data_IF_462119058901
#
_entry.id   IF_462119058901
#
_cell.length_a   1.000
_cell.length_b   1.000
_cell.length_c   1.000
_cell.angle_alpha   90.00
_cell.angle_beta   90.00
_cell.angle_gamma   90.00
#
_symmetry.space_group_name_H-M   'P 1'
#
loop_
_entity.id
_entity.type
_entity.pdbx_description
1 polymer ?
#
# COMPACT_ATOMS: atom_id res chain seq x y z
N UNK A 1 10.81 3.82 3.34
CA UNK A 1 9.41 3.68 4.36
C UNK A 1 8.26 3.94 3.26
N UNK A 2 7.22 2.40 3.28
CA UNK A 2 6.33 2.74 2.25
C UNK A 2 4.96 2.03 3.21
N UNK A 3 3.86 3.20 3.16
CA UNK A 3 2.62 3.05 3.43
C UNK A 3 1.84 2.01 2.50
N UNK A 4 1.37 1.03 2.87
CA UNK A 4 0.51 0.45 1.81
C UNK A 4 -0.33 -0.75 2.76
N UNK A 5 -1.80 -0.61 2.15
CA UNK A 5 -3.03 -1.43 2.51
C UNK A 5 -3.38 -3.04 1.17
N UNK A 6 -3.90 -3.09 1.81
CA UNK A 6 -5.13 -4.19 0.66
C UNK A 6 -5.66 -3.48 -0.66
N UNK A 7 -5.95 -2.30 0.25
CA UNK A 7 -7.14 -1.66 -0.63
C UNK A 7 -6.37 -0.37 -1.10
N UNK A 8 -6.52 0.40 -2.18
CA UNK A 8 -5.75 1.70 -2.23
C UNK A 8 -6.55 2.39 -1.21
N UNK A 9 -5.97 4.05 -1.45
CA UNK A 9 -6.55 5.17 -0.77
C UNK A 9 -7.24 4.90 0.71
N UNK A 10 -7.90 5.97 1.43
CA UNK A 10 -8.21 5.65 2.43
C UNK A 10 -9.61 5.77 2.45
N UNK A 11 -10.45 6.17 3.62
CA UNK A 11 -11.81 6.21 4.10
C UNK A 11 -12.00 7.21 4.95
N UNK A 12 -13.16 7.66 5.53
CA UNK A 12 -13.34 8.79 6.64
C UNK A 12 -14.66 7.65 7.47
N UNK A 13 -13.64 7.45 8.95
CA UNK A 13 -14.64 7.24 10.02
C UNK A 13 -15.79 8.01 9.84
N UNK A 14 -16.01 8.72 9.35
CA UNK A 14 -16.95 10.34 9.96
C UNK A 14 -18.22 10.41 8.98
N UNK A 15 -18.16 9.30 7.67
CA UNK A 15 -18.93 9.27 6.69
C UNK A 15 -20.36 8.48 7.19
N UNK A 16 -20.29 7.57 8.12
CA UNK A 16 -21.48 7.21 8.21
C UNK A 16 -21.56 5.83 7.61
N UNK A 17 -20.88 5.28 6.44
CA UNK A 17 -20.95 4.42 5.22
C UNK A 17 -19.85 3.18 6.07
N UNK A 18 -20.91 2.07 5.51
CA UNK A 18 -19.75 0.66 6.34
C UNK A 18 -18.34 0.70 5.55
N UNK A 19 -17.62 0.48 6.71
CA UNK A 19 -16.20 0.34 5.77
C UNK A 19 -15.78 -0.74 5.01
N UNK A 20 -14.80 -0.17 4.34
CA UNK A 20 -14.27 -1.28 3.33
C UNK A 20 -13.16 -1.62 4.26
N UNK A 21 -13.32 -3.13 4.10
CA UNK A 21 -12.21 -4.01 4.81
C UNK A 21 -10.98 -4.17 3.98
N UNK A 22 -9.53 -3.77 4.68
CA UNK A 22 -8.51 -3.35 3.83
C UNK A 22 -8.15 -2.36 3.45
N UNK A 23 -8.90 -1.42 3.88
CA UNK A 23 -8.19 0.39 3.30
C UNK A 23 -8.37 1.31 4.66
N UNK A 24 -7.28 1.86 4.74
CA UNK A 24 -6.30 3.17 5.78
C UNK A 24 -7.78 4.05 5.78
N UNK A 25 -8.32 3.93 7.10
CA UNK A 25 -8.92 5.66 7.95
C UNK A 25 -7.70 6.54 8.32
N UNK A 26 -7.11 6.68 8.12
CA UNK A 26 -5.43 7.69 8.30
C UNK A 26 -5.48 8.15 6.68
N UNK A 27 -4.12 8.08 6.72
CA UNK A 27 -3.32 8.49 5.43
C UNK A 27 -3.63 7.28 4.31
N UNK A 28 -3.64 7.55 2.73
CA UNK A 28 -3.99 7.11 1.78
C UNK A 28 -2.82 6.11 1.59
N UNK A 29 -2.70 4.95 1.38
CA UNK A 29 -2.25 3.82 1.06
C UNK A 29 -2.21 3.75 -0.29
N UNK A 30 -1.04 2.75 -1.21
CA UNK A 30 -1.34 2.28 -2.33
C UNK A 30 -1.44 0.88 -2.04
N UNK A 31 -2.30 0.56 -2.86
CA UNK A 31 -2.62 -1.61 -2.77
C UNK A 31 -1.64 -1.97 -2.72
N UNK A 32 -2.43 -3.43 -3.04
CA UNK A 32 -1.54 -5.02 -3.16
C UNK A 32 -1.05 -4.73 -4.00
N UNK A 33 -1.68 -5.18 -4.96
CA UNK A 33 -0.42 -4.83 -6.82
C UNK A 33 0.26 -3.92 -6.66
N UNK A 34 0.26 -2.31 -6.43
CA UNK A 34 1.39 -1.65 -5.95
C UNK A 34 2.23 -2.10 -5.45
N UNK A 35 2.03 -2.62 -4.08
CA UNK A 35 2.84 -3.14 -2.99
C UNK A 35 4.03 -4.28 -3.29
N UNK A 36 3.28 -5.29 -3.98
CA UNK A 36 4.04 -6.73 -4.68
C UNK A 36 5.02 -6.13 -5.66
N UNK A 37 4.55 -5.00 -6.85
CA UNK A 37 5.38 -4.40 -7.63
C UNK A 37 6.72 -4.01 -7.02
N UNK A 38 6.16 -2.85 -6.31
CA UNK A 38 7.60 -1.92 -5.67
C UNK A 38 8.00 -2.67 -5.04
N UNK A 39 7.95 -3.92 -3.98
CA UNK A 39 8.90 -4.71 -3.11
C UNK A 39 9.54 -5.81 -3.87
N UNK A 40 9.21 -6.12 -5.35
CA UNK A 40 10.34 -6.99 -6.07
C UNK A 40 11.10 -5.85 -7.07
N UNK A 41 10.63 -4.37 -7.56
CA UNK A 41 11.46 -4.01 -7.86
C UNK A 41 12.59 -3.65 -6.44
N UNK A 42 12.40 -3.12 -5.89
CA UNK A 42 13.64 -3.28 -4.29
C UNK A 42 14.20 -4.11 -4.19
N UNK A 43 13.94 -5.08 -4.53
CA UNK A 43 14.40 -6.25 -4.24
C UNK A 43 15.52 -6.79 -5.61
N UNK A 44 15.26 -6.72 -6.56
CA UNK A 44 16.38 -6.83 -8.16
C UNK A 44 17.18 -5.60 -7.71
N UNK A 45 17.12 -4.05 -7.53
CA UNK A 45 17.76 -2.99 -6.95
C UNK A 45 19.02 -3.04 -6.17
N UNK A 46 18.59 -3.95 -5.12
CA UNK A 46 19.16 -4.53 -4.22
C UNK A 46 20.47 -5.70 -4.45
N UNK A 47 19.83 -6.77 -5.50
CA UNK A 47 20.68 -8.09 -6.19
C UNK A 47 21.24 -6.66 -7.46
N UNK A 48 20.82 -6.37 -8.09
CA UNK A 48 22.00 -5.43 -8.82
C UNK A 48 23.02 -4.17 -8.61
N UNK A 49 22.80 -3.96 -7.59
CA UNK A 49 24.13 -3.47 -6.41
C UNK A 49 24.91 -4.17 -6.01
N UNK A 50 24.56 -5.73 -5.42
CA UNK A 50 25.37 -6.50 -4.99
C UNK A 50 26.42 -7.26 -6.16
N UNK A 51 25.63 -7.58 -6.75
CA UNK A 51 26.26 -7.81 -8.03
C UNK A 51 27.64 -7.00 -8.70
#
# INVERSE_FOLDING_TARGET
MIESHLVEGNQSLESGEPLTYGKSVTDACIGWEDTETILRQLAEAVKTRRG
#
